data_IF_469535876018
#
_entry.id   IF_469535876018
#
_cell.length_a   1.000
_cell.length_b   1.000
_cell.length_c   1.000
_cell.angle_alpha   90.00
_cell.angle_beta   90.00
_cell.angle_gamma   90.00
#
_symmetry.space_group_name_H-M   'P 1'
#
loop_
_entity.id
_entity.type
_entity.pdbx_description
1 polymer ?
#
# COMPACT_ATOMS: atom_id res chain seq x y z
N UNK A 1 -0.48 13.29 17.63
CA UNK A 1 -1.01 14.56 16.97
C UNK A 1 -2.24 13.71 15.57
N UNK A 2 -3.13 13.38 15.87
CA UNK A 2 -3.93 13.09 14.73
C UNK A 2 -4.68 14.04 13.68
N UNK A 3 -3.70 13.70 12.21
CA UNK A 3 -3.73 14.70 10.76
C UNK A 3 -5.43 14.02 10.38
N UNK A 4 -6.11 14.76 10.62
CA UNK A 4 -7.51 14.14 9.70
C UNK A 4 -7.84 15.09 8.59
N UNK A 5 -7.72 14.41 7.47
CA UNK A 5 -8.06 15.05 6.07
C UNK A 5 -9.58 14.95 6.09
N UNK A 6 -10.17 16.49 5.78
CA UNK A 6 -11.00 16.51 5.38
C UNK A 6 -11.76 17.83 3.81
N UNK A 7 -11.98 16.82 2.93
CA UNK A 7 -11.67 17.10 1.21
C UNK A 7 -12.41 16.60 0.53
N UNK A 8 -13.80 16.15 0.43
CA UNK A 8 -15.11 15.61 -0.18
C UNK A 8 -14.53 15.66 -1.87
N UNK A 9 -13.83 16.59 -2.51
CA UNK A 9 -13.77 16.44 -3.57
C UNK A 9 -12.09 16.33 -4.50
N UNK A 10 -11.61 15.61 -2.91
CA UNK A 10 -10.08 15.12 -3.56
C UNK A 10 -9.95 13.89 -4.66
N UNK A 11 -9.46 14.36 -5.50
CA UNK A 11 -9.36 13.52 -6.52
C UNK A 11 -7.99 12.58 -6.49
N UNK A 12 -7.14 13.35 -6.07
CA UNK A 12 -5.64 12.69 -6.04
C UNK A 12 -5.07 12.80 -4.18
N UNK A 13 -4.21 11.73 -3.65
CA UNK A 13 -3.01 11.93 -2.51
C UNK A 13 -2.05 11.54 -2.88
N UNK A 14 -1.16 12.39 -2.96
CA UNK A 14 0.67 11.95 -2.49
C UNK A 14 0.22 12.05 -1.18
N UNK A 15 0.89 10.53 -0.63
CA UNK A 15 1.79 10.03 0.98
C UNK A 15 2.74 9.90 0.89
N UNK A 16 3.75 10.53 1.53
CA UNK A 16 5.38 10.20 1.60
C UNK A 16 5.47 9.86 3.33
N UNK A 17 5.44 8.80 3.55
CA UNK A 17 6.26 8.81 5.00
C UNK A 17 6.65 7.15 5.48
N UNK A 18 7.09 6.52 6.56
CA UNK A 18 7.49 5.52 7.21
C UNK A 18 6.04 4.64 7.13
N UNK A 19 6.10 3.74 7.42
CA UNK A 19 4.96 2.25 7.29
C UNK A 19 4.28 2.33 8.66
N UNK A 20 4.53 2.96 9.91
CA UNK A 20 3.71 3.10 11.15
C UNK A 20 2.98 4.79 10.75
N UNK A 21 3.11 5.50 9.58
CA UNK A 21 2.67 6.95 9.33
C UNK A 21 1.10 6.55 8.52
N UNK A 22 -0.07 6.56 9.58
CA UNK A 22 -1.28 6.36 8.83
C UNK A 22 -2.28 7.92 8.36
N UNK A 23 -2.63 7.57 6.96
CA UNK A 23 -3.68 8.56 7.02
C UNK A 23 -5.39 8.42 7.35
N UNK A 24 -5.64 9.37 7.73
CA UNK A 24 -7.27 9.39 8.33
C UNK A 24 -8.27 10.51 7.69
N UNK A 25 -8.92 9.93 6.94
CA UNK A 25 -9.97 10.50 6.26
C UNK A 25 -11.18 10.32 7.23
N UNK A 26 -11.74 11.54 7.20
CA UNK A 26 -12.79 11.96 8.32
C UNK A 26 -14.02 11.40 7.62
N UNK A 27 -13.96 11.54 6.55
CA UNK A 27 -15.10 10.79 6.00
C UNK A 27 -13.92 10.41 4.11
N UNK A 28 -14.59 9.13 3.83
CA UNK A 28 -14.01 8.40 2.32
C UNK A 28 -14.28 9.44 1.59
N UNK A 29 -12.82 9.86 1.04
CA UNK A 29 -13.20 10.94 0.00
C UNK A 29 -14.40 10.10 -1.45
N UNK A 30 -15.47 10.49 -1.61
CA UNK A 30 -16.00 9.49 -2.93
C UNK A 30 -15.40 9.97 -4.56
N UNK A 31 -14.58 10.96 -4.19
CA UNK A 31 -14.19 11.15 -6.03
C UNK A 31 -12.81 11.17 -5.50
N UNK A 32 -12.24 10.05 -4.76
CA UNK A 32 -10.45 10.11 -4.86
C UNK A 32 -10.03 8.94 -6.02
N UNK A 33 -9.93 9.16 -6.92
CA UNK A 33 -9.57 8.49 -8.17
C UNK A 33 -8.27 7.83 -8.08
N UNK A 34 -7.15 8.15 -7.75
CA UNK A 34 -5.68 8.10 -7.72
C UNK A 34 -4.97 8.33 -5.92
N UNK A 35 -4.06 7.60 -5.44
CA UNK A 35 -3.51 7.34 -4.28
C UNK A 35 -1.94 7.22 -4.98
N UNK A 36 -0.94 7.90 -4.93
CA UNK A 36 0.37 7.43 -4.55
C UNK A 36 0.98 7.76 -3.24
N UNK A 37 1.54 6.39 -2.95
CA UNK A 37 1.80 6.32 -1.16
C UNK A 37 3.14 5.78 -1.78
N UNK A 38 4.20 6.88 -1.02
CA UNK A 38 5.67 6.41 -0.96
C UNK A 38 5.96 6.04 0.58
N UNK A 39 6.53 5.23 0.51
CA UNK A 39 7.22 4.54 1.79
C UNK A 39 8.71 4.03 2.25
N UNK A 40 8.80 4.96 3.14
CA UNK A 40 10.14 4.95 3.15
C UNK A 40 10.51 4.46 5.21
N UNK A 41 10.98 3.23 4.96
CA UNK A 41 11.77 2.34 6.00
C UNK A 41 13.31 2.11 5.56
N UNK A 42 13.43 1.65 6.80
CA UNK A 42 15.36 1.54 7.06
C UNK A 42 15.41 0.28 7.26
N UNK A 43 14.33 -0.50 7.23
CA UNK A 43 14.36 -2.12 7.23
C UNK A 43 13.06 -2.63 7.62
N UNK A 44 12.70 -3.85 7.50
CA UNK A 44 11.36 -4.48 7.50
C UNK A 44 11.36 -5.73 8.70
N UNK A 45 10.49 -5.08 9.81
CA UNK A 45 10.71 -5.92 10.88
C UNK A 45 9.26 -6.38 10.76
N UNK A 46 9.15 -7.67 11.52
CA UNK A 46 7.45 -7.78 11.98
C UNK A 46 6.50 -6.98 11.92
N UNK A 47 6.66 -6.02 12.75
CA UNK A 47 5.97 -5.12 13.29
C UNK A 47 5.18 -4.52 12.08
N UNK A 48 6.43 -4.01 11.11
CA UNK A 48 6.71 -3.11 9.82
C UNK A 48 5.54 -3.67 9.19
N UNK A 49 4.73 -4.82 9.07
CA UNK A 49 4.16 -5.50 7.91
C UNK A 49 2.59 -4.81 8.28
N UNK A 50 2.65 -4.95 9.74
CA UNK A 50 0.59 -4.72 10.12
C UNK A 50 0.74 -3.22 10.00
N UNK A 51 1.81 -2.53 10.62
CA UNK A 51 1.34 -0.78 10.01
C UNK A 51 1.69 -0.62 8.68
N UNK A 52 2.34 -1.46 7.90
CA UNK A 52 2.20 -1.07 6.38
C UNK A 52 0.95 -1.16 5.81
N UNK A 53 -0.20 -2.54 6.31
CA UNK A 53 -1.30 -3.01 5.84
C UNK A 53 -2.15 -2.05 6.34
N UNK A 54 -1.96 -1.57 8.04
CA UNK A 54 -2.95 0.13 7.82
C UNK A 54 -2.87 0.54 7.53
N UNK A 55 -1.34 1.13 6.83
CA UNK A 55 -1.06 2.53 6.37
C UNK A 55 -2.11 2.63 4.78
N UNK A 56 -1.82 1.20 4.11
CA UNK A 56 -2.76 0.87 2.83
C UNK A 56 -3.67 1.26 2.63
N UNK A 57 -4.77 0.35 3.97
CA UNK A 57 -6.01 0.49 4.74
C UNK A 57 -6.61 1.80 4.33
N UNK A 58 -5.78 2.87 4.64
CA UNK A 58 -6.34 4.67 4.33
C UNK A 58 -6.39 4.61 2.82
N UNK A 59 -6.28 4.12 2.13
CA UNK A 59 -5.85 3.89 0.13
C UNK A 59 -7.03 3.14 -0.40
N UNK A 60 -7.67 2.47 0.68
CA UNK A 60 -8.97 1.22 -0.27
C UNK A 60 -9.97 2.08 -0.84
N UNK A 61 -10.63 3.07 -0.50
CA UNK A 61 -11.19 4.46 -0.99
C UNK A 61 -10.74 4.71 -2.57
N UNK A 62 -9.37 4.59 -3.22
CA UNK A 62 -9.27 4.96 -4.50
C UNK A 62 -9.36 3.48 -5.24
N UNK A 63 -9.66 4.43 -6.91
CA UNK A 63 -9.52 3.31 -8.27
C UNK A 63 -7.73 2.76 -8.29
N UNK A 64 -7.24 3.65 -8.27
CA UNK A 64 -5.66 2.78 -8.67
C UNK A 64 -5.11 3.52 -7.06
N UNK A 65 -3.91 2.57 -7.30
CA UNK A 65 -3.17 3.26 -6.01
C UNK A 65 -1.08 2.52 -6.23
N UNK A 66 -0.89 3.17 -6.48
CA UNK A 66 0.83 3.66 -6.37
C UNK A 66 1.42 3.21 -5.73
N UNK A 67 2.11 2.35 -5.32
CA UNK A 67 3.16 1.63 -4.04
C UNK A 67 4.52 2.41 -4.53
N UNK A 68 5.20 3.37 -3.99
CA UNK A 68 6.77 3.88 -4.10
C UNK A 68 7.70 3.41 -3.02
N UNK A 69 8.15 2.64 -3.11
CA UNK A 69 9.00 1.53 -1.92
C UNK A 69 10.72 1.55 -2.44
N UNK A 70 11.42 1.69 -1.37
CA UNK A 70 12.84 1.81 -1.78
C UNK A 70 13.35 0.06 -1.94
N UNK A 71 12.45 -0.59 -1.04
CA UNK A 71 12.82 -1.89 -0.97
C UNK A 71 11.96 -2.99 -1.22
N UNK A 72 11.40 -3.73 -2.18
CA UNK A 72 10.63 -4.57 -2.69
C UNK A 72 10.07 -5.83 -1.51
N UNK A 73 11.51 -6.22 -0.49
CA UNK A 73 10.99 -6.91 0.52
C UNK A 73 9.82 -6.41 1.32
N UNK A 74 9.41 -5.37 1.78
CA UNK A 74 8.87 -4.91 1.90
C UNK A 74 7.31 -5.04 1.75
N UNK A 75 7.01 -5.10 0.54
CA UNK A 75 5.88 -6.05 -0.12
C UNK A 75 5.65 -7.71 0.11
N UNK A 76 7.12 -7.81 0.26
CA UNK A 76 6.99 -9.56 0.87
C UNK A 76 5.97 -9.81 2.10
N UNK A 77 4.50 -9.86 1.79
CA UNK A 77 3.79 -9.81 3.72
C UNK A 77 4.43 -11.66 3.90
N UNK A 78 4.39 -11.72 4.99
CA UNK A 78 4.45 -13.28 5.51
C UNK A 78 3.35 -13.71 5.75
N UNK A 79 3.18 -15.44 5.30
CA UNK A 79 2.21 -16.14 4.68
C UNK A 79 1.31 -15.98 6.21
N UNK A 80 1.64 -15.59 7.60
CA UNK A 80 0.99 -15.44 8.89
C UNK A 80 0.05 -14.46 8.76
N UNK A 81 0.80 -13.36 8.42
CA UNK A 81 0.72 -12.15 8.45
C UNK A 81 -0.94 -12.28 7.69
N UNK A 82 -0.84 -12.84 6.54
CA UNK A 82 -1.66 -13.14 5.19
C UNK A 82 -3.15 -13.79 5.65
N UNK A 83 -2.69 -14.49 6.75
CA UNK A 83 -4.07 -15.60 7.18
C UNK A 83 -4.66 -15.02 8.39
N UNK A 84 -3.90 -14.06 8.98
CA UNK A 84 -4.39 -13.73 10.36
C UNK A 84 -5.09 -11.95 9.81
N UNK A 85 -4.45 -11.69 8.94
CA UNK A 85 -5.39 -10.30 8.83
C UNK A 85 -5.96 -9.90 6.81
N UNK A 86 -7.11 -9.21 6.84
CA UNK A 86 -7.69 -8.83 5.44
C UNK A 86 -6.81 -8.15 4.70
N UNK A 87 -7.23 -8.62 3.22
CA UNK A 87 -6.39 -7.33 2.29
C UNK A 87 -6.90 -5.83 2.50
N UNK A 88 -5.54 -5.01 2.86
CA UNK A 88 -5.84 -3.99 2.85
C UNK A 88 -6.45 -2.99 2.17
N UNK A 89 -5.60 -3.29 0.90
CA UNK A 89 -6.45 -3.03 -0.57
C UNK A 89 -7.79 -3.56 -1.72
N UNK A 90 -8.97 -4.00 -0.79
CA UNK A 90 -9.72 -5.37 -1.94
C UNK A 90 -10.71 -4.62 -2.97
N UNK A 91 -10.77 -3.36 -2.97
CA UNK A 91 -11.37 -2.69 -4.06
C UNK A 91 -10.88 -1.91 -4.63
N UNK A 92 -9.47 -1.60 -4.89
CA UNK A 92 -8.63 -1.40 -5.67
C UNK A 92 -8.74 -2.04 -6.85
N UNK A 93 -8.78 -1.30 -8.02
CA UNK A 93 -8.72 -1.99 -9.33
C UNK A 93 -7.36 -1.92 -9.87
N UNK A 94 -6.43 -1.15 -9.87
CA UNK A 94 -5.06 -1.18 -10.09
C UNK A 94 -4.25 -0.88 -8.88
N UNK A 95 -3.24 -2.07 -8.88
CA UNK A 95 -2.09 -1.58 -8.21
C UNK A 95 -0.69 -1.47 -8.88
N UNK A 96 0.09 0.03 -9.20
CA UNK A 96 1.14 -0.03 -9.77
C UNK A 96 2.05 0.10 -8.16
N UNK A 97 3.45 -0.57 -8.81
CA UNK A 97 4.35 -1.03 -7.88
C UNK A 97 5.89 -0.02 -8.45
N UNK A 98 6.19 0.67 -8.21
CA UNK A 98 7.80 1.05 -8.51
C UNK A 98 8.67 0.94 -6.96
N UNK A 99 10.15 0.46 -7.64
CA UNK A 99 10.79 0.53 -6.47
C UNK A 99 12.48 0.64 -6.84
N UNK A 100 12.99 0.80 -5.84
CA UNK A 100 14.41 1.46 -6.38
C UNK A 100 15.63 0.59 -6.45
N UNK A 101 15.54 -0.89 -5.81
CA UNK A 101 16.04 -1.83 -5.85
C UNK A 101 15.62 -3.02 -6.19
N UNK A 102 15.98 -3.79 -7.25
CA UNK A 102 15.21 -4.50 -8.22
C UNK A 102 15.40 -6.20 -6.81
N UNK A 103 14.42 -6.65 -6.82
CA UNK A 103 14.38 -7.84 -5.94
C UNK A 103 15.53 -9.16 -6.80
N UNK A 104 15.40 -9.06 -7.60
CA UNK A 104 16.67 -10.23 -8.26
C UNK A 104 15.98 -10.91 -8.11
N UNK A 105 16.28 -12.46 -7.77
CA UNK A 105 15.87 -14.39 -7.61
C UNK A 105 14.90 -14.31 -7.00
N UNK A 106 13.85 -12.97 -5.86
CA UNK A 106 12.97 -13.01 -4.73
C UNK A 106 11.77 -12.63 -5.35
N UNK A 107 11.60 -12.16 -7.46
CA UNK A 107 10.51 -11.70 -7.57
C UNK A 107 9.14 -13.07 -7.28
N UNK A 108 9.47 -14.36 -7.48
CA UNK A 108 8.42 -15.12 -7.25
C UNK A 108 7.76 -15.34 -5.89
N UNK A 109 8.08 -14.25 -4.69
CA UNK A 109 7.72 -14.16 -3.32
C UNK A 109 6.65 -12.96 -3.32
N UNK A 110 6.95 -11.98 -4.52
CA UNK A 110 5.91 -11.13 -4.39
C UNK A 110 4.54 -11.47 -5.00
N UNK A 111 4.24 -12.44 -5.78
CA UNK A 111 2.97 -12.30 -6.51
C UNK A 111 2.16 -12.86 -5.38
N UNK A 112 2.35 -14.16 -4.04
CA UNK A 112 1.36 -14.07 -3.06
C UNK A 112 0.95 -13.06 -2.05
N UNK A 113 1.59 -11.98 -2.25
CA UNK A 113 1.69 -10.70 -1.10
C UNK A 113 1.00 -9.90 -2.20
N UNK A 114 1.24 -9.52 -3.05
CA UNK A 114 0.65 -8.54 -4.05
C UNK A 114 -1.14 -9.12 -4.26
N UNK A 115 -1.53 -10.32 -4.38
CA UNK A 115 -2.53 -11.21 -4.73
C UNK A 115 -3.40 -10.80 -3.42
N UNK A 116 -2.66 -11.01 -2.16
CA UNK A 116 -3.66 -10.96 -0.91
C UNK A 116 -3.36 -9.26 -0.84
N UNK A 117 -1.99 -8.44 -0.77
CA UNK A 117 -2.57 -7.14 -0.67
C UNK A 117 -4.05 -6.45 -1.15
N UNK A 118 -3.74 -6.44 -3.04
CA UNK A 118 -5.27 -5.92 -3.94
C UNK A 118 -5.68 -7.08 -4.79
N UNK A 119 -6.42 -8.25 -3.98
CA UNK A 119 -7.08 -9.30 -4.91
C UNK A 119 -7.40 -8.97 -6.22
N UNK A 120 -8.22 -8.30 -6.33
CA UNK A 120 -9.31 -7.73 -7.34
C UNK A 120 -8.26 -6.93 -8.28
N UNK A 121 -7.13 -6.25 -7.87
CA UNK A 121 -6.51 -5.17 -8.55
C UNK A 121 -5.80 -6.09 -10.10
N UNK A 122 -5.69 -5.62 -11.07
CA UNK A 122 -4.74 -5.42 -12.39
C UNK A 122 -3.45 -4.89 -11.64
N UNK A 123 -1.85 -5.60 -11.72
CA UNK A 123 -1.02 -5.84 -11.09
C UNK A 123 0.21 -5.00 -11.92
N UNK A 124 0.78 -3.89 -11.97
CA UNK A 124 1.56 -3.20 -12.93
C UNK A 124 2.97 -2.87 -12.04
N UNK A 125 3.98 -3.63 -12.07
CA UNK A 125 5.69 -3.63 -11.56
C UNK A 125 6.50 -2.68 -12.94
N UNK A 126 6.71 -1.26 -12.27
CA UNK A 126 7.86 -0.63 -12.97
C UNK A 126 9.31 -0.80 -12.58
N UNK A 127 10.35 -1.36 -12.47
CA UNK A 127 11.88 -2.02 -12.19
C UNK A 127 12.82 -1.49 -12.94
#
# INVERSE_FOLDING_TARGET
MENAIFTPNLEYILFSGVAEAKVHFVESPPRLLEATVRITNYGWTFECYSFLRDCLESFDCSRKVEIDIRDAEGLIIPEHCRREGSPPLPSVKQLQLTFAVPLGDRDYWLDPSLAWIAPSAEIICWG
#
